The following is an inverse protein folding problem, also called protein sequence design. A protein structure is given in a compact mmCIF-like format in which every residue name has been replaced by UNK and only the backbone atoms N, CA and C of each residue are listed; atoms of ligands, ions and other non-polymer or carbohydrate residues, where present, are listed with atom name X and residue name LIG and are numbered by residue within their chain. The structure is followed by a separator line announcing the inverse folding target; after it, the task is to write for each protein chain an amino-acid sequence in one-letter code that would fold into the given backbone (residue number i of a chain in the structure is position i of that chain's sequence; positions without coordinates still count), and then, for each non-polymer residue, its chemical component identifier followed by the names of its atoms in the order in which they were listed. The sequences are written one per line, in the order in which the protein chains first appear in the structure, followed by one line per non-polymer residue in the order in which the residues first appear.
data_IF_648166542159
#
_entry.id   IF_648166542159
#
_cell.length_a   1.000
_cell.length_b   1.000
_cell.length_c   1.000
_cell.angle_alpha   90.00
_cell.angle_beta   90.00
_cell.angle_gamma   90.00
#
_symmetry.space_group_name_H-M   'P 1'
#
loop_
_entity.id
_entity.type
_entity.pdbx_description
1 polymer ?
#
# COMPACT_ATOMS: atom_id res chain seq x y z
N UNK A 1 21.30 33.65 14.47
CA UNK A 1 20.48 32.59 13.52
C UNK A 1 19.07 32.49 13.59
N UNK A 2 18.11 32.87 13.24
CA UNK A 2 16.78 32.34 13.59
C UNK A 2 16.43 30.72 13.10
N UNK A 3 16.82 30.50 11.85
CA UNK A 3 16.81 29.10 11.34
C UNK A 3 17.37 27.82 12.21
N UNK A 4 18.37 28.10 13.03
CA UNK A 4 18.82 27.21 13.51
C UNK A 4 17.86 26.55 14.63
N UNK A 5 17.07 27.26 14.93
CA UNK A 5 15.79 26.75 16.28
C UNK A 5 14.70 25.95 15.44
N UNK A 6 14.37 26.28 14.13
CA UNK A 6 13.47 25.76 13.45
C UNK A 6 12.82 24.23 13.62
N UNK A 7 12.00 23.87 14.20
CA UNK A 7 11.28 22.97 14.25
C UNK A 7 10.60 22.23 13.15
N UNK A 8 9.62 22.83 12.75
CA UNK A 8 8.84 22.17 12.11
C UNK A 8 9.26 23.13 10.34
N UNK A 9 9.05 22.76 9.18
CA UNK A 9 9.15 23.50 7.61
C UNK A 9 7.92 22.79 7.33
N UNK A 10 7.06 23.58 6.49
CA UNK A 10 5.94 23.33 5.47
C UNK A 10 6.56 23.84 4.05
N UNK A 11 6.40 23.82 3.38
CA UNK A 11 6.74 23.80 2.20
C UNK A 11 6.18 23.22 0.95
N UNK A 12 5.23 24.04 0.26
CA UNK A 12 4.41 23.92 -1.05
C UNK A 12 5.38 24.48 -2.30
N UNK A 13 5.27 23.59 -3.39
CA UNK A 13 6.05 24.42 -4.54
C UNK A 13 5.09 23.68 -5.48
N UNK A 14 4.54 24.56 -6.26
CA UNK A 14 3.89 24.17 -7.76
C UNK A 14 4.57 25.00 -8.92
N UNK A 15 4.88 24.32 -9.27
CA UNK A 15 6.95 24.36 -10.25
C UNK A 15 6.68 22.82 -10.84
N UNK A 16 7.05 23.03 -12.12
CA UNK A 16 7.66 22.29 -13.36
C UNK A 16 9.11 22.21 -13.29
N UNK A 17 9.67 22.59 -12.03
CA UNK A 17 11.11 22.57 -11.95
C UNK A 17 11.51 21.20 -10.88
N UNK A 18 11.45 20.30 -11.70
CA UNK A 18 12.16 18.88 -11.28
C UNK A 18 13.12 18.71 -10.13
N UNK A 19 14.18 19.86 -10.33
CA UNK A 19 15.06 20.27 -9.40
C UNK A 19 15.09 20.31 -8.20
N UNK A 20 13.75 20.52 -7.71
CA UNK A 20 12.69 20.45 -6.30
C UNK A 20 13.00 18.66 -5.73
N UNK A 21 12.72 17.92 -6.41
CA UNK A 21 12.60 16.66 -6.58
C UNK A 21 14.36 15.96 -6.18
N UNK A 22 14.50 16.95 -5.92
CA UNK A 22 16.48 16.34 -5.28
C UNK A 22 16.49 16.01 -4.08
N UNK A 23 16.89 15.17 -3.44
CA UNK A 23 16.49 14.64 -2.01
C UNK A 23 17.62 14.73 -1.14
N UNK A 24 18.99 14.83 -2.29
CA UNK A 24 20.45 15.27 -1.64
C UNK A 24 20.57 16.38 -1.33
N UNK A 25 20.20 17.41 -2.36
CA UNK A 25 19.72 18.92 -2.28
C UNK A 25 19.34 19.36 -0.95
N UNK A 26 17.64 18.63 -0.68
CA UNK A 26 17.27 19.00 0.61
C UNK A 26 18.39 18.39 1.55
N UNK A 27 18.65 17.38 1.79
CA UNK A 27 19.43 16.68 2.97
C UNK A 27 20.52 17.73 2.94
N UNK A 28 21.21 18.08 1.82
CA UNK A 28 22.43 19.27 2.15
C UNK A 28 22.00 20.28 3.12
N UNK A 29 20.77 20.86 2.40
CA UNK A 29 20.13 22.58 2.68
C UNK A 29 19.64 21.83 4.46
N UNK A 30 18.96 20.80 5.16
CA UNK A 30 18.90 20.55 6.10
C UNK A 30 20.00 20.56 7.14
N UNK A 31 20.85 19.57 6.67
CA UNK A 31 21.98 19.59 7.42
C UNK A 31 23.02 21.06 7.63
N UNK A 32 22.92 21.60 6.88
CA UNK A 32 23.53 23.18 6.59
C UNK A 32 23.02 24.27 7.74
N UNK A 33 21.39 24.19 7.45
CA UNK A 33 20.84 25.49 7.80
C UNK A 33 19.49 24.75 8.60
N UNK A 34 19.57 23.95 9.08
CA UNK A 34 18.03 23.72 9.75
C UNK A 34 18.73 22.38 10.64
N UNK A 35 19.46 22.39 11.09
CA UNK A 35 19.84 20.97 12.41
C UNK A 35 19.17 20.54 13.31
N UNK A 36 18.09 21.35 13.60
CA UNK A 36 17.00 21.22 14.62
C UNK A 36 15.63 20.59 14.56
N UNK A 37 15.64 20.47 12.84
CA UNK A 37 14.29 20.30 12.08
C UNK A 37 13.98 18.60 12.58
N UNK A 38 12.48 18.52 12.91
CA UNK A 38 12.36 17.00 13.69
C UNK A 38 11.25 17.04 12.61
N UNK A 39 10.31 18.00 11.72
CA UNK A 39 9.46 17.54 11.03
C UNK A 39 9.25 18.28 9.84
N UNK A 40 9.30 17.57 8.74
CA UNK A 40 9.41 18.39 6.99
C UNK A 40 7.63 17.61 6.49
N UNK A 41 7.21 19.23 5.96
CA UNK A 41 6.14 18.65 4.94
C UNK A 41 6.46 19.43 3.91
N UNK A 42 6.95 18.71 2.61
CA UNK A 42 7.36 19.18 1.29
C UNK A 42 5.97 18.60 0.58
N UNK A 43 5.88 19.52 0.16
CA UNK A 43 4.81 18.95 -1.47
C UNK A 43 5.09 19.69 -2.43
N UNK A 44 4.96 18.87 -3.50
CA UNK A 44 5.37 19.42 -4.69
C UNK A 44 4.38 18.80 -5.88
N UNK A 45 3.39 20.24 -6.42
CA UNK A 45 2.73 19.92 -7.56
C UNK A 45 3.03 19.74 -8.54
N UNK A 46 2.30 18.79 -9.23
CA UNK A 46 2.89 18.58 -11.03
C UNK A 46 1.40 18.53 -12.00
N UNK A 47 1.44 19.72 -13.23
CA UNK A 47 -0.46 19.45 -13.76
C UNK A 47 0.93 18.53 -14.61
N UNK A 48 0.02 17.98 -15.40
CA UNK A 48 0.41 16.75 -16.43
C UNK A 48 -1.09 16.99 -17.71
N UNK A 49 -1.52 17.87 -17.41
CA UNK A 49 -2.44 17.74 -18.68
C UNK A 49 -2.25 18.81 -19.48
N UNK A 50 -0.91 19.85 -19.36
CA UNK A 50 -0.76 20.77 -20.33
C UNK A 50 0.23 20.38 -21.16
N UNK A 51 1.24 19.38 -20.51
CA UNK A 51 2.59 19.39 -21.57
C UNK A 51 3.11 18.05 -22.27
N UNK A 52 2.87 18.97 -23.92
CA UNK A 52 3.60 18.33 -24.53
C UNK A 52 4.91 18.27 -25.01
N UNK A 53 5.73 18.44 -24.06
CA UNK A 53 7.20 18.20 -23.85
C UNK A 53 7.83 18.58 -22.50
N UNK A 54 8.10 16.35 -22.18
CA UNK A 54 8.10 16.35 -20.83
C UNK A 54 9.77 17.04 -20.83
N UNK A 55 9.73 17.15 -19.64
CA UNK A 55 11.02 17.50 -18.63
C UNK A 55 11.71 15.83 -18.12
N UNK A 56 12.27 15.41 -18.45
CA UNK A 56 12.85 13.99 -18.19
C UNK A 56 13.82 14.60 -16.56
N UNK A 57 13.33 13.60 -15.77
CA UNK A 57 13.85 14.02 -14.12
C UNK A 57 15.05 13.64 -14.43
N UNK A 58 16.43 14.39 -14.27
CA UNK A 58 17.78 14.03 -14.56
C UNK A 58 18.17 13.67 -13.44
N UNK A 59 17.69 13.66 -12.47
CA UNK A 59 18.37 12.65 -11.12
C UNK A 59 18.17 11.78 -11.00
N UNK A 60 19.24 10.75 -10.28
CA UNK A 60 19.23 9.84 -9.92
C UNK A 60 17.81 8.97 -9.55
N UNK A 61 17.68 7.96 -9.53
CA UNK A 61 16.41 7.17 -8.71
C UNK A 61 16.91 7.07 -7.76
N UNK A 62 15.65 6.85 -7.01
CA UNK A 62 15.59 6.02 -5.12
C UNK A 62 16.41 7.27 -4.56
N UNK A 63 16.46 8.55 -4.57
CA UNK A 63 16.99 9.45 -3.53
C UNK A 63 16.14 9.42 -2.35
N UNK A 64 15.39 9.20 -2.48
CA UNK A 64 14.50 9.46 -0.74
C UNK A 64 14.34 8.54 0.08
N UNK A 65 15.39 7.39 -0.42
CA UNK A 65 15.63 6.29 0.56
C UNK A 65 16.74 6.41 1.05
N UNK A 66 17.44 7.07 1.11
CA UNK A 66 18.87 7.51 2.01
C UNK A 66 18.57 7.43 3.41
N UNK A 67 19.68 6.46 4.01
CA UNK A 67 19.79 6.52 5.69
C UNK A 67 18.91 8.31 6.29
N UNK A 68 19.54 8.97 5.92
CA UNK A 68 19.08 10.30 6.21
C UNK A 68 17.53 10.44 6.27
N UNK A 69 17.22 10.14 5.23
CA UNK A 69 15.37 10.21 5.57
C UNK A 69 14.78 9.09 6.43
N UNK A 70 15.44 8.20 6.59
CA UNK A 70 15.04 7.24 7.47
C UNK A 70 15.34 7.22 8.81
N UNK A 71 16.46 7.92 9.29
CA UNK A 71 17.05 7.99 10.14
C UNK A 71 16.23 9.52 10.91
N UNK A 72 15.49 9.97 10.23
CA UNK A 72 14.55 11.09 10.60
C UNK A 72 13.02 10.58 10.83
N UNK A 73 12.67 9.48 10.10
CA UNK A 73 11.39 8.76 10.19
C UNK A 73 10.15 9.36 8.66
N UNK A 74 11.02 9.93 8.13
CA UNK A 74 10.40 10.95 6.87
C UNK A 74 10.07 9.90 5.61
N UNK A 75 8.85 9.91 5.82
CA UNK A 75 8.26 8.96 4.36
C UNK A 75 8.04 10.03 3.00
N UNK A 76 8.15 9.22 1.89
CA UNK A 76 8.24 9.91 1.03
C UNK A 76 7.06 9.24 -0.03
N UNK A 77 5.54 10.12 -0.23
CA UNK A 77 4.38 9.48 -0.53
C UNK A 77 4.17 10.06 -2.05
N UNK A 78 3.42 9.59 -2.85
CA UNK A 78 3.44 9.94 -4.22
C UNK A 78 1.94 10.02 -4.44
N UNK A 79 1.45 10.77 -4.81
CA UNK A 79 -0.38 10.97 -4.72
C UNK A 79 -0.99 11.54 -6.42
N UNK A 80 -1.42 10.34 -7.44
CA UNK A 80 -1.73 10.68 -8.22
C UNK A 80 -3.23 11.40 -8.55
N UNK A 81 -3.59 12.43 -8.43
CA UNK A 81 -5.12 12.75 -8.80
C UNK A 81 -5.63 13.20 -10.25
N UNK A 82 -6.16 12.29 -10.59
CA UNK A 82 -6.37 12.87 -12.52
C UNK A 82 -4.86 12.91 -12.91
N UNK A 83 -4.70 14.10 -13.72
CA UNK A 83 -3.56 14.13 -14.69
C UNK A 83 -2.64 15.26 -13.59
N UNK A 84 -2.75 15.52 -12.48
CA UNK A 84 -1.58 15.82 -11.92
C UNK A 84 -0.79 14.61 -10.55
N UNK A 85 0.53 15.00 -10.24
CA UNK A 85 1.43 14.20 -9.52
C UNK A 85 1.87 15.13 -8.39
N UNK A 86 1.79 14.56 -6.99
CA UNK A 86 1.61 15.47 -5.95
C UNK A 86 2.57 14.48 -5.29
N UNK A 87 3.95 14.69 -5.12
CA UNK A 87 5.32 14.05 -4.64
C UNK A 87 5.10 14.82 -3.08
N UNK A 88 5.37 14.09 -1.72
CA UNK A 88 5.20 14.72 -0.60
C UNK A 88 6.71 13.67 0.71
N UNK A 89 7.18 14.76 0.93
CA UNK A 89 7.94 14.54 2.28
C UNK A 89 7.44 14.36 3.18
N UNK A 90 6.53 14.09 4.40
CA UNK A 90 6.46 13.69 5.50
C UNK A 90 6.73 13.07 6.77
N UNK A 91 6.90 13.10 8.45
CA UNK A 91 6.59 12.85 9.25
C UNK A 91 6.44 11.66 9.15
N UNK A 92 6.31 10.40 9.21
CA UNK A 92 5.81 9.32 9.56
C UNK A 92 4.74 9.24 10.05
N UNK A 93 3.60 8.63 10.16
CA UNK A 93 2.34 8.92 11.00
C UNK A 93 1.95 7.55 10.88
N UNK A 94 2.39 6.87 12.83
CA UNK A 94 1.84 4.80 12.34
C UNK A 94 0.28 4.99 12.35
N UNK A 95 -0.11 4.44 11.26
CA UNK A 95 -1.34 4.58 10.57
C UNK A 95 -1.78 3.39 9.48
N UNK A 96 -0.35 3.04 9.06
CA UNK A 96 -0.66 1.92 7.63
C UNK A 96 -0.03 1.13 7.87
N UNK A 97 0.60 0.40 8.70
CA UNK A 97 1.24 -1.02 9.53
C UNK A 97 1.16 -0.83 10.93
N UNK A 98 -0.49 -1.15 11.37
CA UNK A 98 -0.16 -1.35 12.75
C UNK A 98 0.53 -2.71 13.04
N UNK A 99 1.73 -2.87 12.62
CA UNK A 99 2.46 -3.95 13.01
C UNK A 99 2.73 -3.57 14.89
N UNK A 100 2.90 -4.42 15.51
CA UNK A 100 3.26 -4.02 16.85
C UNK A 100 4.38 -3.20 17.25
N UNK A 101 4.58 -2.14 17.77
CA UNK A 101 5.96 -1.43 17.89
C UNK A 101 7.23 -2.14 18.17
N UNK A 102 7.03 -3.34 18.74
CA UNK A 102 8.16 -4.10 19.22
C UNK A 102 8.80 -4.98 17.67
N UNK A 103 8.49 -4.80 16.53
CA UNK A 103 8.98 -5.32 15.16
C UNK A 103 9.64 -4.68 14.18
N UNK A 104 9.39 -2.91 14.37
CA UNK A 104 9.33 -1.99 13.04
C UNK A 104 11.02 -1.65 13.21
N UNK A 105 11.68 -1.70 14.29
CA UNK A 105 13.63 -1.40 14.45
C UNK A 105 14.25 -2.53 13.57
N UNK A 106 13.90 -3.25 12.34
CA UNK A 106 14.81 -3.47 11.22
C UNK A 106 15.05 -2.76 10.54
N UNK A 107 16.30 -2.03 10.18
CA UNK A 107 16.09 -0.61 9.08
C UNK A 107 15.70 -1.33 7.84
N UNK A 108 15.89 -2.14 7.40
CA UNK A 108 15.49 -3.15 6.33
C UNK A 108 13.82 -2.74 5.65
N UNK A 109 12.73 -2.44 6.55
CA UNK A 109 11.64 -2.30 6.46
C UNK A 109 11.46 -0.74 5.92
N UNK A 110 11.85 0.06 6.60
CA UNK A 110 12.28 1.50 6.66
C UNK A 110 12.35 1.63 5.44
N UNK A 111 13.81 0.84 4.53
CA UNK A 111 14.11 1.65 2.97
C UNK A 111 13.35 0.94 2.34
N UNK A 112 11.72 0.60 2.28
CA UNK A 112 10.82 -0.08 1.83
C UNK A 112 9.97 1.56 1.89
N UNK A 113 9.86 2.58 2.50
CA UNK A 113 9.07 3.43 2.76
C UNK A 113 8.30 3.82 1.97
N UNK A 114 8.49 4.02 0.67
CA UNK A 114 7.70 4.71 -0.53
C UNK A 114 6.32 4.18 -0.67
N UNK A 115 6.03 5.20 -1.20
CA UNK A 115 4.08 5.00 -1.45
C UNK A 115 4.05 5.29 -2.55
N UNK A 116 2.53 4.81 -3.23
CA UNK A 116 1.91 5.62 -4.52
C UNK A 116 0.71 5.78 -3.75
N UNK A 117 -0.11 6.68 -4.10
CA UNK A 117 -1.84 6.58 -3.72
C UNK A 117 -2.48 7.31 -5.17
N UNK A 118 -3.22 6.06 -5.65
CA UNK A 118 -4.22 6.30 -6.74
C UNK A 118 -5.57 6.63 -6.09
N UNK A 119 -6.07 7.72 -6.70
CA UNK A 119 -7.81 8.59 -6.25
C UNK A 119 -8.22 8.89 -7.65
N UNK A 120 -7.59 8.49 -9.05
CA UNK A 120 -8.60 8.15 -10.06
C UNK A 120 -7.77 7.28 -10.47
N UNK A 121 -8.63 6.51 -11.51
CA UNK A 121 -8.78 5.45 -12.33
C UNK A 121 -8.94 5.57 -13.68
N UNK A 122 -9.55 6.47 -14.32
CA UNK A 122 -10.56 6.95 -14.92
C UNK A 122 -9.91 7.00 -16.66
N UNK A 123 -8.53 7.07 -16.73
CA UNK A 123 -8.14 6.70 -18.07
C UNK A 123 -6.69 5.81 -17.59
N UNK A 124 -6.59 5.05 -18.03
CA UNK A 124 -5.44 3.70 -17.96
C UNK A 124 -4.53 4.55 -18.55
N UNK A 125 -4.41 4.68 -19.66
CA UNK A 125 -3.34 6.14 -20.76
C UNK A 125 -2.37 7.00 -19.88
N UNK A 126 -3.53 7.87 -19.62
CA UNK A 126 -2.90 9.28 -18.31
C UNK A 126 -2.03 8.35 -17.38
N UNK A 127 -2.84 7.44 -16.46
CA UNK A 127 -2.47 7.07 -15.39
C UNK A 127 -1.17 6.19 -15.61
N UNK A 128 -1.21 5.23 -16.81
CA UNK A 128 0.69 4.59 -16.96
C UNK A 128 1.63 5.69 -17.15
N UNK A 129 1.68 6.94 -17.71
CA UNK A 129 2.62 7.89 -18.03
C UNK A 129 2.86 8.56 -16.66
N UNK A 130 1.85 8.89 -15.86
CA UNK A 130 2.20 9.22 -14.64
C UNK A 130 2.68 8.27 -13.77
N UNK A 131 2.58 7.03 -13.50
CA UNK A 131 3.10 5.67 -13.07
C UNK A 131 4.41 5.44 -13.38
N UNK A 132 4.91 5.85 -14.97
CA UNK A 132 6.12 5.80 -15.36
C UNK A 132 6.68 6.85 -15.15
N UNK A 133 6.27 8.02 -15.18
CA UNK A 133 6.96 9.34 -14.60
C UNK A 133 7.72 9.55 -12.60
N UNK A 134 6.68 8.31 -12.21
CA UNK A 134 6.81 8.46 -10.85
C UNK A 134 8.15 7.59 -10.61
N UNK A 135 7.78 6.64 -11.66
CA UNK A 135 9.07 5.00 -11.43
C UNK A 135 10.54 5.55 -12.10
N UNK A 136 10.23 6.95 -12.47
CA UNK A 136 11.59 7.52 -13.14
C UNK A 136 12.33 7.98 -12.11
N UNK A 137 11.84 8.19 -10.87
CA UNK A 137 12.34 9.11 -9.88
C UNK A 137 12.52 8.15 -8.39
N UNK A 138 11.47 7.56 -8.43
CA UNK A 138 11.52 6.62 -7.33
C UNK A 138 10.81 4.88 -7.36
N UNK A 139 11.71 4.12 -6.43
CA UNK A 139 10.38 3.04 -6.64
C UNK A 139 9.53 2.87 -5.56
N UNK A 140 8.23 2.17 -5.95
CA UNK A 140 7.24 2.29 -5.27
C UNK A 140 7.27 0.67 -4.46
N UNK A 141 7.14 0.89 -2.95
CA UNK A 141 6.78 -0.60 -2.31
C UNK A 141 5.68 -0.71 -1.70
N UNK A 142 4.57 0.15 -1.67
CA UNK A 142 3.33 0.32 -1.06
C UNK A 142 2.40 1.10 -1.74
N UNK A 143 1.23 0.42 -2.89
CA UNK A 143 0.10 1.18 -3.69
C UNK A 143 -0.78 0.82 -2.10
N UNK A 144 -1.58 2.00 -2.59
CA UNK A 144 -2.83 2.77 -2.34
C UNK A 144 -3.93 2.92 -3.58
N UNK A 145 -5.17 2.41 -4.06
CA UNK A 145 -6.15 2.78 -4.60
C UNK A 145 -7.08 3.13 -3.95
N UNK A 146 -7.14 4.46 -3.17
CA UNK A 146 -8.34 5.46 -2.62
C UNK A 146 -9.46 5.22 -3.56
N UNK A 147 -10.05 5.20 -4.10
CA UNK A 147 -11.28 5.17 -5.33
C UNK A 147 -12.11 4.40 -4.80
N UNK A 148 -13.14 5.09 -4.62
CA UNK A 148 -14.65 3.79 -4.76
C UNK A 148 -15.25 2.76 -5.44
N UNK A 149 -14.59 3.17 -7.09
CA UNK A 149 -14.83 2.19 -7.69
C UNK A 149 -13.53 2.32 -8.59
N UNK A 150 -12.61 1.50 -8.71
CA UNK A 150 -11.89 1.21 -9.99
C UNK A 150 -12.13 0.04 -11.09
N UNK A 151 -11.36 0.91 -11.96
CA UNK A 151 -11.52 -0.44 -13.39
C UNK A 151 -10.22 -1.19 -13.36
N UNK A 152 -10.73 -2.60 -12.67
CA UNK A 152 -9.89 -3.73 -12.86
C UNK A 152 -8.74 -3.63 -13.48
N UNK A 153 -8.81 -3.52 -15.08
CA UNK A 153 -7.41 -3.40 -15.87
C UNK A 153 -6.35 -2.34 -14.70
N UNK A 154 -6.63 -1.14 -14.41
CA UNK A 154 -6.07 -0.06 -13.74
C UNK A 154 -5.07 -0.82 -12.94
N UNK A 155 -5.92 -2.01 -12.20
CA UNK A 155 -5.00 -2.68 -11.36
C UNK A 155 -3.90 -3.76 -11.98
N UNK A 156 -4.45 -4.19 -12.75
CA UNK A 156 -3.28 -5.15 -13.49
C UNK A 156 -2.68 -4.44 -13.84
N UNK A 157 -2.45 -3.42 -15.03
CA UNK A 157 -1.17 -2.15 -14.89
C UNK A 157 -0.53 -1.77 -14.14
N UNK A 158 -1.02 -1.02 -13.20
CA UNK A 158 -0.17 -1.20 -11.89
C UNK A 158 0.29 -1.95 -11.36
N UNK A 159 -0.08 -3.37 -10.86
CA UNK A 159 0.75 -4.42 -10.75
C UNK A 159 1.84 -5.10 -11.58
N UNK A 160 1.49 -4.91 -12.91
CA UNK A 160 2.46 -4.95 -13.88
C UNK A 160 3.83 -3.96 -13.93
N UNK A 161 3.67 -3.03 -13.61
CA UNK A 161 4.26 -2.01 -13.49
C UNK A 161 5.35 -1.66 -12.11
N UNK A 162 4.61 -2.19 -11.17
CA UNK A 162 5.19 -2.27 -9.58
C UNK A 162 6.08 -3.83 -8.95
N UNK A 163 6.69 -4.50 -9.74
CA UNK A 163 6.63 -5.86 -9.49
C UNK A 163 7.86 -5.92 -8.64
N UNK A 164 8.19 -4.78 -7.05
CA UNK A 164 8.63 -4.67 -6.09
C UNK A 164 7.44 -4.34 -5.06
N UNK A 165 6.36 -4.24 -5.22
CA UNK A 165 5.26 -3.85 -3.97
C UNK A 165 5.62 -5.08 -2.96
N UNK A 166 5.11 -4.30 -2.12
CA UNK A 166 4.94 -5.34 -0.71
C UNK A 166 4.31 -5.14 -0.17
N UNK A 167 2.88 -3.98 -0.33
CA UNK A 167 1.70 -3.73 0.35
C UNK A 167 0.97 -3.56 -0.86
N UNK A 168 -0.58 -3.95 -0.44
CA UNK A 168 -1.46 -3.57 -1.49
C UNK A 168 -2.58 -3.08 -0.83
N UNK A 169 -3.34 -2.20 -0.81
CA UNK A 169 -4.34 -1.56 0.07
C UNK A 169 -5.73 -1.10 -1.15
N UNK A 170 -6.85 -1.46 -0.82
CA UNK A 170 -7.46 -1.49 -2.09
C UNK A 170 -9.05 -0.82 -1.34
N UNK A 171 -9.51 0.45 -1.80
CA UNK A 171 -10.66 0.68 -1.04
C UNK A 171 -11.74 0.00 -1.16
N UNK A 172 -11.99 -0.57 -2.72
CA UNK A 172 -13.13 -1.07 -2.76
C UNK A 172 -12.67 -2.08 -4.07
N UNK A 173 -13.49 -3.03 -4.26
CA UNK A 173 -13.57 -4.48 -5.26
C UNK A 173 -15.12 -3.87 -6.24
N UNK A 174 -15.43 -3.26 -6.38
CA UNK A 174 -16.89 -2.89 -7.43
C UNK A 174 -16.57 -3.22 -8.45
N UNK A 175 -17.04 -4.38 -9.39
CA UNK A 175 -17.08 -4.71 -10.83
C UNK A 175 -18.26 -3.81 -11.03
N UNK A 176 -17.92 -2.60 -11.92
CA UNK A 176 -19.18 -3.38 -12.85
C UNK A 176 -18.84 -4.40 -13.99
N UNK A 177 -19.95 -5.18 -13.94
CA UNK A 177 -19.83 -6.34 -15.00
C UNK A 177 -19.47 -6.49 -15.71
N UNK A 178 -18.13 -5.53 -16.65
CA UNK A 178 -17.32 -5.73 -17.54
C UNK A 178 -16.66 -7.21 -17.19
N UNK A 179 -17.15 -8.54 -18.26
CA UNK A 179 -16.05 -9.53 -18.35
C UNK A 179 -14.67 -9.16 -17.52
N UNK A 180 -14.59 -9.88 -16.50
CA UNK A 180 -13.18 -10.44 -16.19
C UNK A 180 -12.48 -10.72 -17.41
N UNK A 181 -11.36 -10.65 -18.06
CA UNK A 181 -10.79 -10.99 -19.20
C UNK A 181 -10.86 -12.06 -19.17
N UNK A 182 -11.22 -12.93 -20.58
CA UNK A 182 -11.28 -14.50 -21.04
C UNK A 182 -9.95 -15.00 -20.75
N UNK A 183 -10.16 -16.30 -20.67
CA UNK A 183 -9.00 -16.59 -20.51
C UNK A 183 -7.27 -16.93 -21.42
N UNK A 184 -6.91 -16.04 -21.75
CA UNK A 184 -5.70 -15.30 -22.32
C UNK A 184 -5.00 -14.67 -21.50
N UNK A 185 -5.39 -14.08 -20.75
CA UNK A 185 -5.29 -13.20 -19.37
C UNK A 185 -4.72 -14.53 -18.40
N UNK A 186 -4.77 -15.56 -18.13
CA UNK A 186 -4.09 -16.78 -17.61
C UNK A 186 -2.43 -16.48 -18.30
N UNK A 187 -2.10 -15.96 -19.34
CA UNK A 187 -0.76 -16.32 -19.36
C UNK A 187 0.12 -14.63 -18.53
N UNK A 188 -0.70 -13.87 -18.58
CA UNK A 188 -0.45 -12.62 -17.65
C UNK A 188 -0.18 -12.62 -16.68
N UNK A 189 -1.25 -13.48 -16.03
CA UNK A 189 -1.62 -14.02 -14.52
C UNK A 189 -0.44 -14.19 -13.94
N UNK A 190 0.19 -15.70 -14.79
CA UNK A 190 1.23 -16.46 -14.67
C UNK A 190 2.61 -15.45 -14.47
N UNK A 191 2.96 -14.24 -15.47
CA UNK A 191 3.74 -13.46 -15.70
C UNK A 191 4.20 -13.00 -14.33
N UNK A 192 3.04 -12.33 -14.05
CA UNK A 192 3.03 -11.12 -13.08
C UNK A 192 2.74 -12.15 -11.26
N UNK A 193 2.57 -13.40 -11.58
CA UNK A 193 2.67 -14.13 -9.97
C UNK A 193 3.45 -14.39 -9.55
N UNK A 194 4.99 -14.89 -10.24
CA UNK A 194 6.28 -15.32 -10.21
C UNK A 194 7.08 -13.87 -9.72
N UNK A 195 6.53 -13.05 -9.96
CA UNK A 195 7.11 -12.08 -9.70
C UNK A 195 7.23 -11.26 -8.04
N UNK A 196 5.50 -11.33 -7.86
CA UNK A 196 4.98 -10.47 -6.58
C UNK A 196 5.77 -11.00 -5.54
N UNK A 197 5.88 -9.60 -4.97
CA UNK A 197 6.40 -9.69 -3.53
C UNK A 197 5.66 -9.25 -2.46
N UNK A 198 3.93 -9.15 -2.53
CA UNK A 198 3.26 -8.76 -1.55
C UNK A 198 3.09 -9.43 -0.37
N UNK A 199 3.26 -8.88 0.31
CA UNK A 199 3.07 -9.84 2.02
C UNK A 199 2.16 -9.31 2.67
N UNK A 200 1.37 -8.06 2.11
CA UNK A 200 0.31 -7.21 2.98
C UNK A 200 -0.40 -6.72 2.21
N UNK A 201 -1.96 -7.80 1.73
CA UNK A 201 -3.20 -6.87 1.56
C UNK A 201 -4.36 -5.95 2.37
N UNK A 202 -4.19 -4.73 2.15
CA UNK A 202 -5.66 -4.11 3.16
C UNK A 202 -6.75 -4.14 2.34
N UNK A 203 -7.87 -4.48 2.13
CA UNK A 203 -9.38 -5.01 1.34
C UNK A 203 -10.28 -3.62 2.17
N UNK A 204 -10.61 -2.53 2.24
CA UNK A 204 -11.67 -1.68 2.86
C UNK A 204 -13.01 -2.09 2.73
N UNK A 205 -13.22 -2.72 1.51
CA UNK A 205 -14.85 -3.34 0.81
C UNK A 205 -14.89 -4.35 0.01
N UNK A 206 -15.41 -5.37 0.16
CA UNK A 206 -15.48 -6.39 -0.69
C UNK A 206 -16.44 -6.61 -1.19
N UNK A 207 -16.90 -6.00 -2.33
CA UNK A 207 -18.21 -5.95 -2.86
C UNK A 207 -18.08 -7.02 -4.15
N UNK A 208 -16.96 -7.49 -4.39
CA UNK A 208 -16.35 -8.64 -5.43
C UNK A 208 -15.77 -9.76 -5.19
N UNK A 209 -16.19 -10.46 -5.02
CA UNK A 209 -15.47 -11.96 -4.66
C UNK A 209 -14.58 -12.30 -5.70
N UNK A 210 -14.94 -12.17 -7.09
CA UNK A 210 -14.03 -12.65 -8.09
C UNK A 210 -12.52 -11.90 -8.09
N UNK A 211 -12.68 -10.66 -7.90
CA UNK A 211 -11.49 -9.91 -7.58
C UNK A 211 -10.53 -10.32 -6.15
N UNK A 212 -11.63 -10.66 -5.31
CA UNK A 212 -11.25 -10.73 -4.17
C UNK A 212 -10.07 -12.31 -4.05
N UNK A 213 -10.79 -13.27 -4.68
CA UNK A 213 -9.78 -14.41 -4.93
C UNK A 213 -8.73 -14.41 -5.93
N UNK A 214 -9.47 -13.17 -7.34
CA UNK A 214 -7.75 -13.08 -7.76
C UNK A 214 -6.77 -12.96 -6.57
N UNK A 215 -6.76 -11.72 -5.95
CA UNK A 215 -6.03 -11.38 -5.15
C UNK A 215 -5.13 -12.16 -3.89
N UNK A 216 -6.00 -13.03 -3.38
CA UNK A 216 -5.95 -14.08 -2.41
C UNK A 216 -4.76 -14.93 -3.68
N UNK A 217 -5.25 -15.38 -5.06
CA UNK A 217 -4.32 -16.19 -5.81
C UNK A 217 -3.01 -15.53 -6.21
N UNK A 218 -3.27 -14.17 -6.48
CA UNK A 218 -2.27 -13.13 -6.95
C UNK A 218 -1.07 -13.14 -5.52
N UNK A 219 -1.05 -12.82 -4.45
CA UNK A 219 -0.50 -12.50 -3.12
C UNK A 219 -0.10 -13.92 -2.67
N UNK A 220 0.87 -14.53 -3.43
CA UNK A 220 1.03 -16.13 -2.76
C UNK A 220 1.79 -16.18 -1.64
N UNK A 221 2.53 -14.65 -1.66
CA UNK A 221 3.70 -14.78 -0.15
C UNK A 221 3.12 -14.18 0.74
N UNK A 222 1.42 -13.78 1.34
CA UNK A 222 0.87 -13.15 1.67
C UNK A 222 1.17 -13.54 3.18
N UNK A 223 1.05 -12.41 4.10
CA UNK A 223 1.86 -13.09 5.53
C UNK A 223 0.66 -12.48 6.28
N UNK A 224 0.02 -10.94 6.32
CA UNK A 224 -1.23 -9.90 6.50
C UNK A 224 -2.30 -9.92 5.64
N UNK A 225 -3.36 -9.98 5.89
CA UNK A 225 -4.40 -9.57 5.23
C UNK A 225 -5.38 -8.75 6.36
N UNK A 226 -5.94 -7.85 5.79
CA UNK A 226 -6.80 -6.92 6.93
C UNK A 226 -8.12 -6.79 5.59
N UNK A 227 -9.11 -6.99 6.13
CA UNK A 227 -10.87 -6.42 5.73
C UNK A 227 -11.56 -6.16 6.26
N UNK A 228 -11.99 -5.32 6.00
CA UNK A 228 -12.74 -4.12 6.72
C UNK A 228 -14.07 -3.84 5.66
N UNK A 229 -15.60 -3.80 6.57
CA UNK A 229 -16.50 -3.02 6.16
C UNK A 229 -17.08 -4.42 5.46
N UNK A 230 -18.07 -5.49 5.64
CA UNK A 230 -18.51 -6.47 5.12
C UNK A 230 -20.24 -6.43 6.03
N UNK A 231 -20.78 -5.23 5.28
CA UNK A 231 -22.34 -5.38 5.33
C UNK A 231 -23.07 -6.58 5.75
N UNK A 232 -22.87 -7.48 4.90
CA UNK A 232 -23.51 -8.84 4.53
C UNK A 232 -22.84 -10.31 4.41
N UNK A 233 -21.64 -10.17 4.81
CA UNK A 233 -21.01 -11.44 5.36
C UNK A 233 -20.30 -12.20 6.56
N UNK A 234 -20.39 -13.29 6.37
CA UNK A 234 -20.14 -13.98 7.93
C UNK A 234 -18.82 -13.74 7.76
N UNK A 235 -18.30 -13.14 8.69
CA UNK A 235 -16.43 -13.68 8.44
C UNK A 235 -16.02 -14.77 9.01
N UNK A 236 -16.60 -16.06 9.38
CA UNK A 236 -16.47 -17.55 9.35
C UNK A 236 -16.06 -17.73 8.01
N UNK A 237 -16.96 -17.35 7.23
CA UNK A 237 -17.13 -17.35 5.27
C UNK A 237 -15.72 -17.34 4.95
N UNK A 238 -15.88 -15.85 5.35
CA UNK A 238 -14.33 -15.40 4.47
C UNK A 238 -13.10 -15.92 5.23
N UNK A 239 -12.63 -16.34 6.30
CA UNK A 239 -11.75 -16.71 6.95
C UNK A 239 -11.54 -18.28 6.34
N UNK A 240 -12.23 -18.70 6.48
CA UNK A 240 -12.49 -20.44 5.52
C UNK A 240 -11.88 -19.97 4.67
N UNK A 241 -12.58 -18.94 3.21
CA UNK A 241 -12.33 -18.77 2.03
C UNK A 241 -10.59 -18.11 2.07
N UNK A 242 -10.15 -17.53 2.80
CA UNK A 242 -9.00 -16.94 3.09
C UNK A 242 -7.68 -18.19 3.08
N UNK A 243 -8.18 -18.89 4.16
CA UNK A 243 -7.50 -20.14 4.85
C UNK A 243 -7.28 -21.28 3.82
N UNK A 244 -8.51 -21.41 3.02
CA UNK A 244 -8.26 -22.64 2.08
C UNK A 244 -7.36 -22.07 0.41
N UNK A 245 -7.34 -20.77 0.48
CA UNK A 245 -6.66 -20.44 -0.94
C UNK A 245 -4.96 -20.20 -0.28
N UNK A 246 -4.58 -19.42 0.91
CA UNK A 246 -3.52 -19.35 1.26
C UNK A 246 -2.92 -20.72 1.35
N UNK A 247 -3.58 -21.53 2.07
CA UNK A 247 -2.91 -22.85 2.74
C UNK A 247 -2.41 -23.78 1.25
N UNK A 248 -3.22 -23.80 0.26
CA UNK A 248 -3.40 -24.79 -0.62
C UNK A 248 -1.87 -25.42 -1.50
N UNK A 249 -1.13 -24.34 -1.23
CA UNK A 249 0.23 -24.51 -1.61
C UNK A 249 1.30 -25.19 -0.54
N UNK A 250 0.54 -25.31 1.03
CA UNK A 250 2.13 -26.15 1.44
C UNK A 250 2.58 -25.00 2.16
N UNK A 251 3.19 -24.19 1.38
CA UNK A 251 3.68 -23.17 1.61
C UNK A 251 3.06 -21.84 2.70
N UNK A 252 2.76 -22.29 4.46
CA UNK A 252 1.86 -21.26 5.15
C UNK A 252 2.88 -20.08 5.63
N UNK A 253 2.39 -19.29 4.46
CA UNK A 253 2.92 -17.98 4.69
C UNK A 253 1.93 -16.76 5.96
N UNK A 254 0.69 -17.22 5.79
CA UNK A 254 -0.35 -16.73 6.01
C UNK A 254 0.18 -16.33 7.93
N UNK A 255 0.41 -15.49 8.48
CA UNK A 255 1.33 -14.70 9.73
C UNK A 255 -0.54 -14.60 10.80
N UNK A 256 -1.56 -13.19 10.15
CA UNK A 256 -2.28 -12.98 10.57
C UNK A 256 -3.29 -12.36 9.51
N UNK A 257 -4.57 -12.39 9.89
CA UNK A 257 -5.88 -12.36 9.45
C UNK A 257 -6.25 -10.90 10.31
N UNK A 258 -6.79 -9.67 10.27
CA UNK A 258 -7.16 -8.42 10.60
C UNK A 258 -8.67 -8.62 10.03
N UNK A 259 -10.05 -8.81 10.74
CA UNK A 259 -11.72 -8.11 10.69
C UNK A 259 -11.55 -6.90 11.33
N UNK A 260 -12.10 -5.89 11.10
CA UNK A 260 -12.85 -5.03 11.17
C UNK A 260 -14.35 -4.88 11.16
N UNK A 261 -14.56 -5.11 12.88
CA UNK A 261 -15.62 -5.51 12.96
C UNK A 261 -16.57 -4.75 13.81
N UNK A 262 -17.10 -3.46 14.01
CA UNK A 262 -17.58 -2.34 14.85
C UNK A 262 -18.71 -3.21 15.90
N UNK A 263 -19.08 -4.08 16.05
CA UNK A 263 -20.16 -4.98 16.27
C UNK A 263 -19.38 -6.05 17.46
N UNK A 264 -18.17 -6.32 16.88
CA UNK A 264 -18.26 -7.32 17.39
C UNK A 264 -17.38 -7.27 19.20
N UNK A 265 -18.34 -8.47 19.81
CA UNK A 265 -18.30 -8.69 21.57
C UNK A 265 -17.51 -9.83 21.59
N UNK A 266 -17.66 -10.24 22.88
CA UNK A 266 -16.82 -11.86 23.10
C UNK A 266 -17.76 -12.71 22.88
N UNK A 267 -18.60 -12.89 22.76
CA UNK A 267 -19.37 -14.22 22.33
C UNK A 267 -19.26 -14.11 20.49
N UNK A 268 -19.40 -13.42 20.04
CA UNK A 268 -18.68 -13.54 18.57
C UNK A 268 -17.01 -14.02 18.48
N UNK A 269 -16.30 -13.79 19.50
CA UNK A 269 -14.74 -14.24 19.33
C UNK A 269 -15.29 -15.53 20.19
N UNK A 270 -15.78 -16.31 21.19
CA UNK A 270 -15.71 -17.30 21.19
C UNK A 270 -16.49 -18.23 20.45
N UNK A 271 -17.39 -17.52 19.34
CA UNK A 271 -18.17 -18.44 18.32
C UNK A 271 -17.16 -18.60 17.08
N UNK A 272 -16.61 -17.39 17.01
CA UNK A 272 -15.70 -17.96 15.96
C UNK A 272 -14.44 -18.65 16.34
N UNK A 273 -14.14 -18.67 17.32
CA UNK A 273 -13.08 -19.89 17.89
C UNK A 273 -13.12 -20.98 17.73
N UNK A 274 -14.70 -21.41 18.49
CA UNK A 274 -15.55 -22.64 18.40
C UNK A 274 -15.83 -23.25 16.80
N UNK A 275 -15.96 -21.99 16.10
CA UNK A 275 -15.96 -22.46 14.18
C UNK A 275 -14.69 -23.14 14.13
N UNK A 276 -13.34 -22.31 14.38
CA UNK A 276 -12.26 -22.58 13.91
C UNK A 276 -11.69 -24.06 14.16
N UNK A 277 -12.31 -24.11 15.89
CA UNK A 277 -11.81 -25.66 15.89
C UNK A 277 -12.46 -26.40 15.60
N UNK A 278 -13.96 -26.22 15.24
CA UNK A 278 -14.35 -27.79 15.29
C UNK A 278 -14.51 -28.26 13.49
N UNK A 279 -13.76 -26.86 12.65
CA UNK A 279 -14.15 -27.25 11.24
C UNK A 279 -12.21 -27.41 11.15
N UNK A 280 -10.94 -27.40 11.91
CA UNK A 280 -10.08 -27.45 11.92
C UNK A 280 -9.37 -26.67 10.82
N UNK A 281 -9.99 -25.50 11.21
CA UNK A 281 -9.12 -24.92 9.15
C UNK A 281 -7.86 -24.05 10.34
N UNK A 282 -7.68 -24.07 11.57
CA UNK A 282 -6.08 -23.54 12.19
C UNK A 282 -5.57 -24.52 13.00
N UNK A 283 -4.54 -24.86 13.00
CA UNK A 283 -3.91 -26.17 14.06
C UNK A 283 -3.25 -25.07 15.27
N UNK A 284 -2.84 -23.84 15.10
CA UNK A 284 -2.03 -23.18 16.07
C UNK A 284 -2.17 -21.89 15.82
N UNK A 285 -3.52 -20.73 16.29
CA UNK A 285 -3.77 -19.89 16.38
C UNK A 285 -3.84 -19.21 18.18
N UNK A 286 -4.06 -17.73 18.06
CA UNK A 286 -4.84 -16.84 19.21
C UNK A 286 -5.60 -15.76 18.07
N UNK A 287 -6.80 -15.87 18.77
CA UNK A 287 -7.73 -14.76 18.67
C UNK A 287 -7.65 -13.75 19.56
N UNK A 288 -7.52 -12.20 19.52
CA UNK A 288 -7.33 -10.90 19.49
C UNK A 288 -8.56 -10.18 19.44
N UNK A 289 -9.44 -9.42 20.32
CA UNK A 289 -9.94 -8.21 19.52
C UNK A 289 -9.41 -7.02 20.35
N UNK A 290 -9.15 -5.89 19.73
CA UNK A 290 -8.76 -4.91 20.00
C UNK A 290 -9.60 -3.78 19.29
N UNK A 291 -10.08 -3.19 20.36
CA UNK A 291 -11.38 -1.89 20.44
C UNK A 291 -12.28 -3.02 18.77
N UNK A 292 -12.42 -2.81 17.69
CA UNK A 292 -13.17 -3.13 16.74
C UNK A 292 -12.65 -4.26 15.98
N UNK A 293 -11.66 -4.24 15.98
CA UNK A 293 -10.99 -5.19 15.19
C UNK A 293 -10.65 -6.55 15.92
N UNK A 294 -10.91 -7.55 15.03
CA UNK A 294 -10.74 -8.90 15.61
C UNK A 294 -9.07 -9.28 14.67
N UNK A 295 -8.08 -9.93 15.34
CA UNK A 295 -7.08 -10.19 15.34
C UNK A 295 -6.86 -12.08 15.09
N UNK A 296 -6.75 -12.45 14.02
CA UNK A 296 -6.26 -14.11 14.32
C UNK A 296 -4.99 -14.64 13.98
N UNK A 297 -4.00 -14.56 14.74
CA UNK A 297 -2.20 -14.82 14.69
C UNK A 297 -2.24 -15.89 14.52
N UNK A 298 -1.62 -16.96 13.40
CA UNK A 298 -0.99 -18.17 13.50
C UNK A 298 0.52 -18.23 14.33
N UNK A 299 0.29 -18.79 15.21
CA UNK A 299 1.95 -19.17 16.10
C UNK A 299 2.65 -20.75 14.91
#
# INVERSE_FOLDING_TARGET
KIYSKLKFLYIIIVSQDVAFLNARRWEQLILKFLPDLEKIYLHYYEDVANQSQYSIYPGEPNQFISSFWIDHQWIFEVKIIKESIHYSARPYKKRWFDYTPEKIFNSFELLKSTQLIVTDTSSNEILRLNILRVLSIVQIYHLEMSEEQFVTNSLFMLLSLLPELYTLKLYCCSSEEREMPNSDEDFMTHSINDTNKVTKLYLKNINNFKLFYFLLNFCRHLEYIEVDDFVEMDVKSILQDIVLKTNHDGDNHLHSVCFHVPTADDKMIKNLNKYIREHKLLLNFKINRVLDDIYITLK
#
